data_IF_575781472646
#
_entry.id   IF_575781472646
#
_cell.length_a   1.000
_cell.length_b   1.000
_cell.length_c   1.000
_cell.angle_alpha   90.00
_cell.angle_beta   90.00
_cell.angle_gamma   90.00
#
_symmetry.space_group_name_H-M   'P 1'
#
loop_
_entity.id
_entity.type
_entity.pdbx_description
1 polymer ?
#
# COMPACT_ATOMS: atom_id res chain seq x y z
N UNK A 1 14.06 -17.58 -83.47
CA UNK A 1 14.03 -18.66 -82.54
C UNK A 1 13.12 -18.15 -81.66
N UNK A 2 11.85 -18.95 -81.40
CA UNK A 2 11.01 -18.87 -80.48
C UNK A 2 11.21 -19.55 -79.38
N UNK A 3 11.15 -19.06 -77.76
CA UNK A 3 10.26 -20.10 -77.00
C UNK A 3 9.71 -18.56 -75.79
N UNK A 4 8.74 -18.07 -76.17
CA UNK A 4 7.83 -17.99 -74.50
C UNK A 4 8.27 -18.60 -73.26
N UNK A 5 8.37 -17.99 -72.24
CA UNK A 5 8.22 -18.41 -71.10
C UNK A 5 6.86 -17.54 -69.82
N UNK A 6 6.05 -18.71 -69.54
CA UNK A 6 4.47 -18.68 -69.56
C UNK A 6 4.32 -17.84 -67.89
N UNK A 7 3.45 -17.28 -67.41
CA UNK A 7 2.60 -16.56 -66.52
C UNK A 7 2.71 -17.55 -65.50
N UNK A 8 3.17 -17.99 -63.94
CA UNK A 8 3.17 -18.53 -63.29
C UNK A 8 2.15 -17.92 -62.03
N UNK A 9 1.02 -17.57 -62.18
CA UNK A 9 0.65 -16.52 -61.06
C UNK A 9 0.41 -17.94 -59.76
N UNK A 10 1.30 -17.51 -58.86
CA UNK A 10 1.09 -18.23 -57.54
C UNK A 10 0.29 -17.71 -56.73
N UNK A 11 -1.45 -18.18 -56.70
CA UNK A 11 -2.49 -17.88 -56.30
C UNK A 11 -2.26 -18.16 -54.64
N UNK A 12 -2.66 -16.47 -53.37
CA UNK A 12 -2.59 -16.44 -52.54
C UNK A 12 -3.61 -17.44 -51.79
N UNK A 13 -2.93 -18.31 -51.01
CA UNK A 13 -3.64 -19.66 -50.63
C UNK A 13 -4.36 -18.41 -49.07
N UNK A 14 -5.04 -17.28 -48.90
CA UNK A 14 -5.76 -16.70 -47.61
C UNK A 14 -6.21 -18.36 -47.14
N UNK A 15 -6.01 -18.40 -45.85
CA UNK A 15 -6.95 -19.83 -45.16
C UNK A 15 -8.00 -18.70 -44.16
N UNK A 16 -9.20 -18.93 -44.98
CA UNK A 16 -10.33 -18.66 -44.13
C UNK A 16 -10.38 -19.65 -43.11
N UNK A 17 -10.15 -19.31 -42.03
CA UNK A 17 -9.98 -20.30 -40.53
C UNK A 17 -10.16 -18.70 -39.72
N UNK A 18 -11.15 -17.80 -39.91
CA UNK A 18 -11.41 -16.64 -38.41
C UNK A 18 -12.76 -16.29 -38.51
N UNK A 19 -13.78 -16.86 -38.87
CA UNK A 19 -15.09 -16.48 -38.41
C UNK A 19 -16.20 -16.97 -37.68
N UNK A 20 -15.77 -18.30 -37.06
CA UNK A 20 -16.67 -18.94 -35.94
C UNK A 20 -16.65 -18.41 -34.76
N UNK A 21 -15.34 -18.11 -34.39
CA UNK A 21 -14.98 -17.18 -32.85
C UNK A 21 -15.41 -16.46 -32.46
N UNK A 22 -16.06 -15.65 -33.24
CA UNK A 22 -16.46 -14.20 -33.24
C UNK A 22 -18.05 -14.26 -32.83
N UNK A 23 -18.79 -15.37 -33.30
CA UNK A 23 -20.81 -15.32 -33.20
C UNK A 23 -20.79 -15.63 -31.69
N UNK A 24 -19.91 -16.59 -31.05
CA UNK A 24 -20.37 -16.93 -29.59
C UNK A 24 -19.98 -15.88 -28.55
N UNK A 25 -19.22 -14.83 -28.58
CA UNK A 25 -19.00 -13.54 -27.94
C UNK A 25 -20.29 -12.62 -27.71
N UNK A 26 -20.85 -12.48 -28.58
CA UNK A 26 -22.05 -11.62 -28.78
C UNK A 26 -23.15 -11.85 -27.42
N UNK A 27 -23.71 -13.62 -27.40
CA UNK A 27 -24.76 -14.07 -26.76
C UNK A 27 -24.96 -13.78 -25.56
N UNK A 28 -23.58 -13.62 -24.83
CA UNK A 28 -23.39 -13.29 -23.19
C UNK A 28 -23.30 -11.65 -23.11
N UNK A 29 -23.80 -10.99 -23.88
CA UNK A 29 -23.61 -9.28 -23.59
C UNK A 29 -25.03 -8.49 -23.90
N UNK A 30 -26.23 -9.64 -23.02
CA UNK A 30 -27.31 -8.85 -23.04
C UNK A 30 -27.38 -8.65 -21.15
N UNK A 31 -26.36 -8.40 -20.50
CA UNK A 31 -26.67 -7.66 -19.18
C UNK A 31 -25.99 -6.64 -19.18
N UNK A 32 -26.78 -5.45 -20.01
CA UNK A 32 -26.49 -4.03 -19.70
C UNK A 32 -25.56 -4.13 -18.38
N UNK A 33 -24.35 -3.74 -17.87
CA UNK A 33 -24.33 -3.50 -16.53
C UNK A 33 -24.90 -1.81 -15.91
N UNK A 34 -25.97 -2.64 -15.19
CA UNK A 34 -26.45 -1.41 -14.35
C UNK A 34 -25.43 -0.35 -13.71
N UNK A 35 -25.71 1.23 -14.05
CA UNK A 35 -24.50 2.35 -13.67
C UNK A 35 -24.54 1.50 -12.26
N UNK A 36 -23.24 1.39 -11.71
CA UNK A 36 -22.82 0.93 -10.88
C UNK A 36 -22.55 1.69 -9.61
N UNK A 37 -23.73 1.90 -8.80
CA UNK A 37 -24.42 2.38 -7.62
C UNK A 37 -23.22 1.82 -6.91
N UNK A 38 -22.23 2.43 -5.93
CA UNK A 38 -21.97 1.58 -5.27
C UNK A 38 -22.71 1.06 -3.76
N UNK A 39 -22.50 -0.04 -3.19
CA UNK A 39 -22.88 -0.50 -2.42
C UNK A 39 -23.97 0.42 -1.24
N UNK A 40 -24.45 0.51 -0.46
CA UNK A 40 -25.83 1.47 -0.09
C UNK A 40 -24.93 1.29 1.59
N UNK A 41 -23.78 2.53 1.86
CA UNK A 41 -22.35 2.77 2.81
C UNK A 41 -23.98 3.17 3.95
N UNK A 42 -25.24 4.02 3.60
CA UNK A 42 -25.76 4.15 5.14
C UNK A 42 -26.03 3.42 5.84
N UNK A 43 -26.24 1.95 5.01
CA UNK A 43 -26.46 0.72 6.27
C UNK A 43 -25.61 0.48 7.15
N UNK A 44 -24.16 1.10 7.48
CA UNK A 44 -23.63 1.00 8.34
C UNK A 44 -23.77 2.31 9.38
N UNK A 45 -24.27 2.94 9.41
CA UNK A 45 -25.35 3.91 10.58
C UNK A 45 -26.63 3.13 11.24
N UNK A 46 -26.62 2.13 10.99
CA UNK A 46 -27.80 1.45 11.73
C UNK A 46 -27.01 0.17 12.71
N UNK A 47 -27.50 -0.39 13.89
CA UNK A 47 -27.09 -1.24 14.80
C UNK A 47 -27.07 -2.39 14.02
N UNK A 48 -25.90 -3.16 14.05
CA UNK A 48 -25.40 -4.41 13.10
C UNK A 48 -25.14 -4.64 11.37
N UNK A 49 -25.05 -3.23 11.19
CA UNK A 49 -25.09 -2.90 9.89
C UNK A 49 -23.32 -2.93 9.45
N UNK A 50 -22.43 -2.91 10.18
CA UNK A 50 -21.41 -3.04 10.10
C UNK A 50 -20.54 -4.93 10.11
N UNK A 51 -21.33 -5.48 10.70
CA UNK A 51 -20.84 -6.55 10.36
C UNK A 51 -21.74 -7.56 8.97
N UNK A 52 -22.74 -6.96 9.17
CA UNK A 52 -23.46 -7.44 7.48
C UNK A 52 -22.66 -6.80 6.34
N UNK A 53 -22.16 -5.44 6.24
CA UNK A 53 -21.40 -4.78 5.23
C UNK A 53 -20.67 -5.43 4.90
N UNK A 54 -19.43 -5.50 6.23
CA UNK A 54 -18.39 -6.27 5.42
C UNK A 54 -18.37 -7.77 5.44
N UNK A 55 -19.16 -8.46 5.97
CA UNK A 55 -19.54 -10.26 5.17
C UNK A 55 -20.01 -9.94 3.59
N UNK A 56 -20.80 -9.08 3.26
CA UNK A 56 -21.03 -8.81 2.13
C UNK A 56 -19.83 -8.56 1.48
N UNK A 57 -19.10 -7.92 1.32
CA UNK A 57 -17.96 -7.37 0.86
C UNK A 57 -16.72 -8.34 0.53
N UNK A 58 -16.64 -9.24 1.96
CA UNK A 58 -15.88 -10.41 1.83
C UNK A 58 -16.48 -11.33 0.83
N UNK A 59 -18.19 -11.50 0.62
CA UNK A 59 -18.78 -12.75 -0.60
C UNK A 59 -18.28 -12.01 -1.71
N UNK A 60 -18.32 -10.44 -2.12
CA UNK A 60 -17.89 -10.32 -3.64
C UNK A 60 -16.64 -10.15 -4.00
N UNK A 61 -15.91 -9.92 -2.87
CA UNK A 61 -14.69 -10.06 -3.51
C UNK A 61 -14.19 -11.85 -3.80
N UNK A 62 -14.98 -12.45 -2.77
CA UNK A 62 -15.11 -14.19 -2.76
C UNK A 62 -15.11 -15.00 -4.35
N UNK A 63 -16.23 -14.07 -4.98
CA UNK A 63 -16.95 -13.95 -6.14
C UNK A 63 -15.94 -13.27 -7.39
N UNK A 64 -15.51 -12.65 -7.13
CA UNK A 64 -14.73 -11.39 -7.50
C UNK A 64 -12.98 -11.99 -8.41
N UNK A 65 -12.60 -13.43 -7.71
CA UNK A 65 -11.51 -13.82 -7.88
C UNK A 65 -11.55 -14.61 -9.27
N UNK A 66 -12.64 -14.69 -10.05
CA UNK A 66 -13.10 -15.12 -10.95
C UNK A 66 -12.42 -14.11 -12.14
N UNK A 67 -11.88 -13.01 -12.01
CA UNK A 67 -11.91 -12.45 -13.44
C UNK A 67 -11.94 -11.25 -13.47
N UNK A 68 -13.35 -10.60 -12.84
CA UNK A 68 -13.80 -9.53 -13.05
C UNK A 68 -13.38 -7.89 -12.24
N UNK A 69 -12.00 -7.59 -12.81
CA UNK A 69 -11.11 -6.27 -12.12
C UNK A 69 -12.23 -5.06 -11.92
N UNK A 70 -13.27 -4.88 -12.81
CA UNK A 70 -14.48 -4.22 -12.58
C UNK A 70 -15.13 -4.03 -11.33
N UNK A 71 -15.44 -5.22 -11.02
CA UNK A 71 -16.41 -5.38 -9.82
C UNK A 71 -15.00 -4.90 -8.56
N UNK A 72 -13.91 -6.07 -8.83
CA UNK A 72 -12.86 -5.62 -7.13
C UNK A 72 -12.86 -4.54 -7.35
N UNK A 73 -12.47 -3.58 -8.16
CA UNK A 73 -12.42 -1.85 -7.97
C UNK A 73 -13.90 -1.34 -7.43
N UNK A 74 -14.77 -1.94 -7.76
CA UNK A 74 -15.88 -1.39 -6.45
C UNK A 74 -15.90 -1.86 -5.58
N UNK A 75 -15.81 -2.82 -5.17
CA UNK A 75 -15.98 -3.53 -3.68
C UNK A 75 -14.48 -3.12 -2.82
N UNK A 76 -13.54 -2.46 -3.56
CA UNK A 76 -12.57 -1.72 -2.68
C UNK A 76 -13.22 -0.27 -2.25
N UNK A 77 -13.76 0.51 -3.41
CA UNK A 77 -14.33 1.49 -3.52
C UNK A 77 -15.65 1.73 -2.53
N UNK A 78 -16.38 0.86 -2.08
CA UNK A 78 -17.34 0.59 -1.14
C UNK A 78 -16.70 0.67 -0.12
N UNK A 79 -15.73 -0.54 0.74
CA UNK A 79 -14.67 -0.71 1.65
C UNK A 79 -14.29 1.08 2.16
N UNK A 80 -13.92 2.00 1.13
CA UNK A 80 -12.77 3.17 1.11
C UNK A 80 -14.04 4.03 2.32
N UNK A 81 -15.37 4.02 1.08
CA UNK A 81 -16.59 4.76 1.48
C UNK A 81 -16.94 4.53 2.66
N UNK A 82 -17.36 3.33 3.09
CA UNK A 82 -17.44 2.07 4.77
C UNK A 82 -16.78 2.85 5.33
N UNK A 83 -15.32 3.26 5.36
CA UNK A 83 -14.12 3.71 6.13
C UNK A 83 -14.70 5.01 6.57
N UNK A 84 -14.99 5.81 5.39
CA UNK A 84 -15.07 7.23 5.57
C UNK A 84 -16.27 7.06 6.20
N UNK A 85 -17.75 6.61 6.26
CA UNK A 85 -18.78 6.67 7.01
C UNK A 85 -17.94 6.46 8.55
N UNK A 86 -17.51 5.42 8.90
CA UNK A 86 -16.61 5.11 10.23
C UNK A 86 -15.83 5.38 10.65
N UNK A 87 -14.96 6.41 10.50
CA UNK A 87 -14.51 8.17 10.59
C UNK A 87 -15.29 9.24 11.38
N UNK A 88 -16.69 8.99 11.00
CA UNK A 88 -17.20 10.03 11.14
C UNK A 88 -17.90 9.50 12.31
N UNK A 89 -18.96 8.37 11.87
CA UNK A 89 -19.07 7.75 13.09
C UNK A 89 -18.19 6.85 14.22
N UNK A 90 -18.64 7.27 15.40
CA UNK A 90 -17.48 6.41 16.46
C UNK A 90 -18.35 4.81 16.73
N UNK A 91 -20.07 5.32 16.65
CA UNK A 91 -20.72 3.92 16.98
C UNK A 91 -20.47 2.62 16.22
N UNK A 92 -20.35 2.81 14.97
CA UNK A 92 -20.02 2.07 13.68
C UNK A 92 -18.64 1.70 13.70
N UNK A 93 -17.86 2.47 14.17
CA UNK A 93 -15.95 2.47 14.63
C UNK A 93 -16.05 1.31 15.60
N UNK A 94 -16.59 1.25 16.79
CA UNK A 94 -16.73 0.44 17.69
C UNK A 94 -17.73 -0.78 17.78
N UNK A 95 -18.33 -0.82 16.99
CA UNK A 95 -19.08 -1.88 16.65
C UNK A 95 -18.34 -2.69 15.85
N UNK A 96 -17.70 -2.15 14.85
CA UNK A 96 -16.34 -2.78 13.86
C UNK A 96 -15.19 -2.88 14.69
N UNK A 97 -14.66 -2.76 15.62
CA UNK A 97 -13.97 -3.10 16.67
C UNK A 97 -14.04 -4.55 17.64
N UNK A 98 -15.35 -4.33 17.80
CA UNK A 98 -15.94 -5.79 18.35
C UNK A 98 -16.57 -7.42 17.26
N UNK A 99 -16.12 -6.87 15.80
CA UNK A 99 -16.11 -7.85 15.03
C UNK A 99 -15.49 -9.56 15.49
N UNK A 100 -16.45 -10.54 15.55
CA UNK A 100 -15.66 -11.55 15.67
C UNK A 100 -14.25 -12.00 14.93
N UNK A 101 -14.03 -11.36 13.49
CA UNK A 101 -12.99 -11.30 12.31
C UNK A 101 -11.74 -10.81 13.73
N UNK A 102 -11.74 -10.12 14.48
CA UNK A 102 -10.86 -9.77 15.76
C UNK A 102 -10.85 -10.36 16.95
N UNK A 103 -11.65 -11.29 17.13
CA UNK A 103 -11.25 -12.21 18.18
C UNK A 103 -10.05 -12.64 18.33
N UNK A 104 -9.30 -12.71 19.40
CA UNK A 104 -7.51 -13.04 19.66
C UNK A 104 -6.42 -12.64 18.32
N UNK A 105 -7.23 -11.57 18.29
CA UNK A 105 -5.84 -10.58 17.25
C UNK A 105 -5.59 -9.53 18.10
N UNK A 106 -4.39 -9.97 17.73
CA UNK A 106 -3.31 -8.19 18.63
C UNK A 106 -3.47 -7.14 18.32
N UNK A 107 -3.84 -7.15 16.49
CA UNK A 107 -3.87 -6.05 15.93
C UNK A 107 -5.65 -5.76 15.82
N UNK A 108 -6.06 -6.22 17.01
CA UNK A 108 -7.89 -5.20 16.64
C UNK A 108 -7.62 -3.54 16.75
N UNK A 109 -8.85 -3.49 15.65
CA UNK A 109 -9.34 -1.84 16.05
C UNK A 109 -8.92 -1.43 17.35
N UNK A 110 -8.83 -0.45 17.71
CA UNK A 110 -8.95 0.24 19.04
C UNK A 110 -9.48 2.10 18.89
N UNK A 111 -10.10 2.58 19.73
CA UNK A 111 -10.17 3.71 19.71
C UNK A 111 -9.17 4.68 19.46
N UNK A 112 -8.31 4.59 20.12
CA UNK A 112 -7.23 5.46 19.85
C UNK A 112 -6.13 5.40 18.86
N UNK A 113 -6.87 4.36 17.57
CA UNK A 113 -6.06 4.00 16.29
C UNK A 113 -7.02 4.16 14.66
N UNK A 114 -7.78 4.78 14.86
CA UNK A 114 -8.12 5.55 13.90
C UNK A 114 -7.85 5.61 12.50
N UNK A 115 -6.48 6.43 13.00
CA UNK A 115 -5.32 6.68 11.65
C UNK A 115 -5.57 5.54 10.84
N UNK A 116 -5.65 4.18 11.04
CA UNK A 116 -5.32 2.96 10.80
C UNK A 116 -6.84 1.85 10.24
N UNK A 117 -8.08 3.03 10.40
CA UNK A 117 -9.20 2.84 10.01
C UNK A 117 -9.33 2.33 8.36
N UNK A 118 -8.82 2.89 7.39
CA UNK A 118 -9.09 2.26 6.46
C UNK A 118 -8.03 1.13 5.87
N UNK A 119 -6.71 1.04 6.46
CA UNK A 119 -6.14 -0.74 6.49
C UNK A 119 -6.89 -1.34 7.46
N UNK A 120 -7.44 -1.25 8.29
CA UNK A 120 -8.84 -2.23 9.28
C UNK A 120 -9.52 -3.32 8.72
N UNK A 121 -10.39 -1.69 7.51
CA UNK A 121 -11.31 -2.24 6.82
C UNK A 121 -11.31 -2.90 5.61
N UNK A 122 -9.76 -2.40 5.06
CA UNK A 122 -9.33 -3.24 3.82
C UNK A 122 -8.87 -5.03 4.52
N UNK A 123 -8.36 -5.15 5.51
CA UNK A 123 -7.36 -6.31 6.62
C UNK A 123 -8.68 -7.56 6.46
N UNK A 124 -10.08 -6.58 6.85
CA UNK A 124 -10.85 -7.76 7.06
C UNK A 124 -11.83 -8.42 5.59
N UNK A 125 -11.27 -7.66 4.68
CA UNK A 125 -11.83 -8.28 3.45
C UNK A 125 -10.73 -9.16 2.91
N UNK A 126 -9.51 -8.42 2.93
CA UNK A 126 -8.61 -8.54 2.14
C UNK A 126 -7.38 -9.53 2.61
N UNK A 127 -6.67 -10.61 2.30
CA UNK A 127 -5.00 -10.67 2.60
C UNK A 127 -4.12 -9.77 3.06
N UNK A 128 -3.11 -9.71 3.86
CA UNK A 128 -2.62 -8.42 4.71
C UNK A 128 -1.43 -8.02 3.33
N UNK A 129 -0.88 -8.68 2.66
CA UNK A 129 -0.36 -7.94 1.74
C UNK A 129 -1.18 -7.13 0.20
N UNK A 130 -2.33 -7.57 -0.01
CA UNK A 130 -3.62 -6.70 -0.58
C UNK A 130 -4.15 -5.43 0.06
N UNK A 131 -4.21 -6.10 1.21
CA UNK A 131 -4.80 -4.60 2.03
C UNK A 131 -3.74 -3.78 2.24
N UNK A 132 -2.72 -3.88 1.98
CA UNK A 132 -1.67 -3.12 2.34
C UNK A 132 -1.10 -2.11 0.86
N UNK A 133 -1.27 -2.97 -0.10
CA UNK A 133 -0.97 -2.52 -1.35
C UNK A 133 -2.14 -1.60 -1.49
N UNK A 134 -3.38 -2.06 -1.43
CA UNK A 134 -4.96 -0.97 -1.54
C UNK A 134 -4.29 0.11 -0.31
N UNK A 135 -4.60 0.10 0.92
CA UNK A 135 -4.20 1.07 1.86
C UNK A 135 -3.09 2.22 1.37
N UNK A 136 -2.22 1.45 0.69
CA UNK A 136 -0.94 2.31 -0.06
C UNK A 136 -1.65 3.55 -1.13
N UNK A 137 -2.05 2.77 -1.80
CA UNK A 137 -2.74 3.37 -3.01
C UNK A 137 -3.88 4.54 -2.46
N UNK A 138 -4.25 4.17 -1.34
CA UNK A 138 -5.78 5.12 -1.00
C UNK A 138 -5.51 6.33 0.03
N UNK A 139 -4.15 6.18 0.74
CA UNK A 139 -4.58 6.21 2.01
C UNK A 139 -4.26 8.19 1.92
N UNK A 140 -3.38 8.38 0.83
CA UNK A 140 -3.10 10.02 0.57
C UNK A 140 -4.74 10.77 0.83
N UNK A 141 -5.78 9.61 -0.03
CA UNK A 141 -7.43 10.54 -0.18
C UNK A 141 -8.09 9.93 1.06
N UNK A 142 -8.12 9.00 1.55
CA UNK A 142 -8.24 9.09 2.90
C UNK A 142 -7.98 9.93 3.77
N UNK A 143 -6.90 10.29 4.16
CA UNK A 143 -6.15 11.72 4.69
C UNK A 143 -6.60 12.82 4.47
N UNK A 144 -7.58 13.16 2.95
CA UNK A 144 -7.55 14.38 2.53
C UNK A 144 -9.44 14.37 2.73
N UNK A 145 -9.87 12.94 3.31
CA UNK A 145 -11.54 13.23 3.21
C UNK A 145 -11.88 13.34 1.44
N UNK A 146 -11.36 12.88 0.73
CA UNK A 146 -11.72 13.02 -0.49
C UNK A 146 -12.79 11.79 -1.01
N UNK A 147 -13.29 12.04 -2.14
CA UNK A 147 -14.80 11.47 -2.41
C UNK A 147 -14.72 10.37 -2.68
N UNK A 148 -15.76 9.60 -2.79
CA UNK A 148 -15.71 7.49 -3.14
C UNK A 148 -15.68 7.51 -4.63
N UNK A 149 -16.24 8.53 -5.34
CA UNK A 149 -16.79 9.38 -6.19
C UNK A 149 -15.33 9.54 -7.30
N UNK A 150 -14.49 10.90 -6.59
CA UNK A 150 -13.49 10.73 -7.27
C UNK A 150 -11.98 10.30 -7.28
N UNK A 151 -11.97 9.22 -6.19
CA UNK A 151 -11.48 8.42 -5.76
C UNK A 151 -11.44 7.15 -7.08
N UNK A 152 -12.99 6.47 -7.56
CA UNK A 152 -12.84 5.57 -7.94
C UNK A 152 -12.45 6.57 -9.42
N UNK A 153 -12.73 7.82 -9.86
CA UNK A 153 -12.45 7.81 -11.09
C UNK A 153 -10.83 7.97 -11.64
N UNK A 154 -9.68 8.21 -10.50
CA UNK A 154 -8.75 8.01 -10.53
C UNK A 154 -7.71 6.74 -10.68
N UNK A 155 -8.83 5.86 -9.93
CA UNK A 155 -8.46 4.23 -9.71
C UNK A 155 -8.98 3.95 -11.50
N UNK A 156 -10.00 4.50 -11.98
CA UNK A 156 -10.16 3.80 -13.41
C UNK A 156 -9.14 4.26 -14.62
N UNK A 157 -8.56 5.46 -14.20
CA UNK A 157 -7.85 6.12 -15.08
C UNK A 157 -6.52 5.79 -14.76
N UNK A 158 -5.44 5.48 -13.43
CA UNK A 158 -4.72 4.90 -13.30
C UNK A 158 -4.24 3.39 -12.86
N UNK A 159 -5.03 2.76 -12.05
CA UNK A 159 -5.17 1.57 -11.43
C UNK A 159 -4.67 1.63 -10.24
N UNK A 160 -4.56 0.44 -9.30
CA UNK A 160 -3.82 0.56 -7.50
C UNK A 160 -2.55 0.06 -8.03
N UNK A 161 -2.36 0.01 -8.91
CA UNK A 161 -0.85 -0.43 -8.70
C UNK A 161 0.22 0.82 -8.68
N UNK A 162 -0.57 1.63 -9.63
CA UNK A 162 0.64 2.57 -10.67
C UNK A 162 0.37 3.73 -9.05
N UNK A 163 -0.70 3.59 -8.62
CA UNK A 163 -1.48 4.64 -6.95
C UNK A 163 -0.57 4.53 -6.00
N UNK A 164 -0.38 3.09 -5.59
CA UNK A 164 0.84 2.46 -4.82
C UNK A 164 2.10 3.14 -5.14
N UNK A 165 2.37 2.31 -6.30
CA UNK A 165 3.48 2.95 -6.59
C UNK A 165 4.42 4.16 -6.49
N UNK A 166 3.51 5.09 -7.31
CA UNK A 166 3.54 6.00 -6.66
C UNK A 166 3.56 7.15 -5.41
N UNK A 167 2.75 6.59 -4.45
CA UNK A 167 2.63 6.75 -3.22
C UNK A 167 3.99 6.35 -2.19
N UNK A 168 4.30 5.26 -2.72
CA UNK A 168 5.77 4.64 -2.16
C UNK A 168 6.78 6.07 -2.62
N UNK A 169 7.14 6.07 -3.98
CA UNK A 169 8.10 6.94 -5.10
C UNK A 169 7.74 8.48 -3.56
N UNK A 170 6.79 8.68 -3.71
CA UNK A 170 6.82 10.35 -2.76
C UNK A 170 6.76 10.13 -1.19
N UNK A 171 6.68 8.90 -0.42
CA UNK A 171 7.05 8.44 0.75
C UNK A 171 8.73 8.60 0.53
N UNK A 172 9.33 7.78 -0.46
CA UNK A 172 10.49 7.60 -0.41
C UNK A 172 11.33 9.08 -0.46
N UNK A 173 10.95 10.06 -1.04
CA UNK A 173 10.86 11.37 -1.66
C UNK A 173 11.30 12.04 -0.66
N UNK A 174 9.91 12.24 0.32
CA UNK A 174 9.84 13.07 1.99
C UNK A 174 11.25 12.34 2.47
N UNK A 175 11.59 11.08 2.78
CA UNK A 175 12.60 10.33 3.83
C UNK A 175 14.07 10.77 3.04
N UNK A 176 14.10 10.91 1.67
CA UNK A 176 15.41 11.43 1.40
C UNK A 176 15.73 12.43 1.06
N UNK A 177 14.58 13.41 0.56
CA UNK A 177 14.77 14.97 0.96
C UNK A 177 15.04 15.40 2.18
N UNK A 178 14.68 15.21 3.54
CA UNK A 178 15.40 15.12 4.94
C UNK A 178 16.95 14.42 4.67
N UNK A 179 17.76 14.88 3.56
CA UNK A 179 19.02 14.71 3.79
C UNK A 179 19.72 13.76 4.88
N UNK A 180 19.51 12.42 4.22
CA UNK A 180 19.72 11.47 5.07
C UNK A 180 21.27 11.84 5.36
N UNK A 181 22.04 12.56 6.46
CA UNK A 181 23.13 13.09 7.08
C UNK A 181 23.61 11.37 7.29
N UNK A 182 24.40 11.19 6.59
CA UNK A 182 24.88 9.25 6.07
C UNK A 182 26.09 9.71 7.85
N UNK A 183 25.93 8.96 8.21
CA UNK A 183 26.56 8.47 9.66
C UNK A 183 28.30 9.08 9.23
N UNK A 184 28.78 9.90 9.37
CA UNK A 184 29.52 10.59 9.53
C UNK A 184 30.72 9.23 10.04
N UNK A 185 31.52 8.97 9.41
CA UNK A 185 32.73 7.83 9.76
C UNK A 185 33.70 8.33 10.05
N UNK A 186 33.80 8.71 11.36
CA UNK A 186 34.57 9.60 12.16
C UNK A 186 36.21 8.43 12.55
N UNK A 187 37.02 8.63 11.71
CA UNK A 187 38.24 7.84 12.07
C UNK A 187 39.17 8.22 13.11
N UNK A 188 39.56 7.83 14.32
CA UNK A 188 40.43 8.04 15.22
C UNK A 188 41.48 7.03 14.97
N UNK A 189 42.63 7.60 14.99
CA UNK A 189 43.97 6.46 15.25
C UNK A 189 44.54 6.90 16.88
N UNK A 190 44.80 5.85 17.44
CA UNK A 190 45.38 5.82 18.76
C UNK A 190 46.64 5.06 18.50
N UNK A 191 47.62 5.67 19.31
CA UNK A 191 49.32 5.25 19.09
C UNK A 191 49.32 3.75 19.68
N UNK A 192 48.14 3.81 21.20
CA UNK A 192 48.51 2.18 22.24
C UNK A 192 46.80 2.12 22.48
N UNK A 193 46.62 1.13 22.42
CA UNK A 193 45.15 0.63 23.14
C UNK A 193 44.88 1.08 24.88
N UNK A 194 46.04 1.33 25.39
CA UNK A 194 45.95 1.95 26.87
C UNK A 194 45.37 3.37 26.35
N UNK A 195 45.69 4.24 25.37
CA UNK A 195 45.10 5.51 24.76
C UNK A 195 43.62 5.54 24.50
N UNK A 196 43.23 4.56 23.88
CA UNK A 196 42.14 4.45 23.04
C UNK A 196 41.32 4.29 24.08
N UNK A 197 41.33 3.40 25.45
CA UNK A 197 40.70 2.99 26.72
C UNK A 197 40.56 4.39 27.37
N UNK A 198 41.85 4.60 27.64
CA UNK A 198 41.56 6.52 28.04
C UNK A 198 40.31 7.35 27.17
N UNK A 199 40.87 7.47 26.32
CA UNK A 199 40.37 8.77 25.65
C UNK A 199 38.84 8.49 25.52
N UNK A 200 38.43 6.96 25.36
CA UNK A 200 36.77 6.67 25.11
C UNK A 200 35.73 6.38 26.63
N UNK A 201 37.03 6.12 27.89
CA UNK A 201 36.46 6.18 29.56
C UNK A 201 36.06 7.60 29.96
N UNK A 202 36.59 8.76 29.34
CA UNK A 202 36.36 9.97 28.88
C UNK A 202 35.05 10.34 28.46
N UNK A 203 35.10 9.95 27.65
CA UNK A 203 33.77 10.41 26.51
C UNK A 203 32.39 8.99 26.93
N UNK A 204 31.94 10.08 28.23
CA UNK A 204 30.39 9.72 28.54
C UNK A 204 29.23 10.20 27.77
N UNK A 205 29.07 9.84 25.84
CA UNK A 205 28.61 10.35 25.38
C UNK A 205 27.24 9.64 24.87
N UNK A 206 26.59 9.66 25.71
CA UNK A 206 25.18 9.01 25.69
C UNK A 206 24.84 8.65 23.69
N UNK A 207 24.34 7.86 23.99
CA UNK A 207 24.11 6.83 22.25
C UNK A 207 25.09 6.12 21.24
N UNK A 208 26.50 5.98 21.57
CA UNK A 208 27.25 5.81 20.94
C UNK A 208 28.12 4.35 20.99
N UNK A 209 27.42 3.72 20.13
CA UNK A 209 28.34 1.95 19.75
C UNK A 209 29.49 1.90 19.28
N UNK A 210 30.85 1.63 19.48
CA UNK A 210 31.67 1.66 18.68
C UNK A 210 31.80 0.27 18.02
N UNK A 211 31.51 -0.24 16.18
CA UNK A 211 31.80 -1.13 16.32
C UNK A 211 33.27 -1.62 14.89
N UNK A 212 33.44 -2.56 15.24
CA UNK A 212 34.55 -3.06 14.25
C UNK A 212 35.86 -2.18 14.58
N UNK A 213 36.12 -3.06 15.47
CA UNK A 213 37.79 -2.46 15.60
C UNK A 213 38.81 -3.25 14.50
N UNK A 214 39.68 -2.59 13.92
CA UNK A 214 40.95 -3.53 13.53
C UNK A 214 41.98 -2.83 13.72
N UNK A 215 43.37 -3.59 14.23
CA UNK A 215 44.06 -3.68 14.07
C UNK A 215 45.21 -3.69 13.02
N UNK A 216 46.12 -2.68 12.84
CA UNK A 216 46.59 -2.45 11.70
C UNK A 216 48.49 -1.78 12.39
N UNK A 217 48.73 -2.98 12.47
CA UNK A 217 50.26 -2.32 13.01
C UNK A 217 50.59 -1.77 14.79
N UNK A 218 51.04 -0.75 15.35
CA UNK A 218 50.47 -0.02 16.23
C UNK A 218 49.16 1.14 16.37
N UNK A 219 48.73 0.92 15.01
CA UNK A 219 47.23 1.78 15.10
C UNK A 219 45.80 1.75 15.37
N UNK A 220 45.18 1.50 16.27
CA UNK A 220 43.62 0.97 16.34
C UNK A 220 42.43 2.39 14.89
N UNK A 221 42.06 1.55 14.67
CA UNK A 221 40.95 2.16 13.91
C UNK A 221 39.41 1.79 14.51
N UNK A 222 38.22 2.61 14.92
CA UNK A 222 36.69 2.71 14.89
C UNK A 222 36.28 3.21 13.98
N UNK A 223 34.72 2.79 14.25
CA UNK A 223 33.98 2.97 13.44
C UNK A 223 32.88 3.93 14.44
N UNK A 224 32.41 5.27 14.57
CA UNK A 224 31.42 5.46 15.47
C UNK A 224 30.28 5.73 14.58
N UNK A 225 29.11 4.95 15.15
CA UNK A 225 27.63 5.54 14.87
C UNK A 225 27.01 6.26 16.09
N UNK A 226 26.41 7.29 15.78
CA UNK A 226 25.38 7.89 16.34
C UNK A 226 23.97 7.00 16.62
N UNK A 227 23.57 6.44 17.51
CA UNK A 227 22.25 6.02 18.07
C UNK A 227 21.51 7.03 18.40
N UNK A 228 20.69 7.71 17.21
CA UNK A 228 19.29 8.57 17.32
C UNK A 228 18.46 8.26 18.40
N UNK A 229 18.68 8.55 19.72
CA UNK A 229 17.20 8.46 20.68
C UNK A 229 16.60 9.84 19.65
N UNK A 230 15.26 9.23 19.52
CA UNK A 230 14.38 10.51 18.71
C UNK A 230 13.28 10.76 19.89
N UNK A 231 13.89 11.86 20.56
CA UNK A 231 13.47 12.22 21.53
C UNK A 231 13.08 13.83 21.02
N UNK A 232 11.31 13.47 20.10
CA UNK A 232 10.51 14.62 19.60
C UNK A 232 10.16 14.93 20.87
N UNK A 233 10.72 15.83 21.16
CA UNK A 233 9.92 17.38 22.39
C UNK A 233 9.70 18.47 21.68
N UNK A 234 8.42 18.56 21.33
CA UNK A 234 7.95 19.95 20.73
C UNK A 234 7.50 20.22 21.78
N UNK A 235 8.29 21.12 22.85
CA UNK A 235 7.95 22.23 23.51
C UNK A 235 7.39 23.49 23.38
N UNK A 236 5.60 23.57 22.61
CA UNK A 236 5.31 24.91 22.11
C UNK A 236 5.83 25.80 23.67
N UNK A 237 6.39 26.60 23.38
CA UNK A 237 6.63 28.02 24.16
C UNK A 237 5.91 28.74 23.84
N UNK A 238 4.58 28.82 24.18
CA UNK A 238 3.73 30.13 23.98
C UNK A 238 3.32 30.96 25.35
N UNK A 239 4.09 31.65 25.87
CA UNK A 239 3.67 32.67 26.26
C UNK A 239 4.78 33.84 26.92
#
# INVERSE_FOLDING_TARGET
MTKKNANQRVEKRRTKKSSTRRKLRNASLQQKPQASELPNVERLIEPGGTATFFQEMKLAVDETERGHRKQLRQTVMAIYAGAMVMKRNQDSYDEFGLLPHWENKRQRPKADNQDRLLYFALRIVFPNDKASKYKTALQSYFDRDASPQEVLLKVRKRGFENMASAARKAKKAETDGGAKRRPQRVTFSFRSAKDAKRHFKKIKVIGFRIRNWTLRGSTISGTLRTRRKHTCNTQNASK
#
